data_IF_578776206007
#
_entry.id   IF_578776206007
#
_cell.length_a   1.000
_cell.length_b   1.000
_cell.length_c   1.000
_cell.angle_alpha   90.00
_cell.angle_beta   90.00
_cell.angle_gamma   90.00
#
_symmetry.space_group_name_H-M   'P 1'
#
loop_
_entity.id
_entity.type
_entity.pdbx_description
1 polymer ?
#
# COMPACT_ATOMS: atom_id res chain seq x y z
N UNK A 1 -14.86 12.01 -5.29
CA UNK A 1 -15.51 12.35 -6.40
C UNK A 1 -14.48 13.52 -6.47
N UNK A 2 -13.71 14.38 -7.34
CA UNK A 2 -12.79 15.45 -7.62
C UNK A 2 -13.89 16.72 -7.17
N UNK A 3 -13.65 17.38 -6.12
CA UNK A 3 -13.91 18.40 -5.30
C UNK A 3 -13.81 19.87 -6.40
N UNK A 4 -11.99 19.75 -6.43
CA UNK A 4 -11.40 21.03 -7.11
C UNK A 4 -11.76 20.64 -8.65
N UNK A 5 -11.69 21.86 -9.67
CA UNK A 5 -11.93 21.84 -11.36
C UNK A 5 -10.61 21.35 -11.87
N UNK A 6 -9.40 20.88 -10.79
CA UNK A 6 -7.82 20.66 -11.41
C UNK A 6 -7.49 19.23 -10.61
N UNK A 7 -8.33 18.80 -9.75
CA UNK A 7 -7.95 17.52 -9.19
C UNK A 7 -8.09 16.55 -10.72
N UNK A 8 -7.04 15.50 -10.36
CA UNK A 8 -6.52 14.52 -11.20
C UNK A 8 -6.66 13.12 -10.19
N UNK A 9 -7.31 12.31 -11.14
CA UNK A 9 -7.37 10.75 -10.83
C UNK A 9 -7.03 9.44 -11.49
N UNK A 10 -5.87 9.36 -11.03
CA UNK A 10 -5.17 8.65 -11.41
C UNK A 10 -5.30 7.36 -11.31
N UNK A 11 -4.96 6.09 -11.49
CA UNK A 11 -5.62 4.62 -11.68
C UNK A 11 -4.44 3.50 -11.74
N UNK A 12 -3.68 3.01 -10.82
CA UNK A 12 -3.00 1.91 -11.47
C UNK A 12 -3.16 0.24 -11.23
N UNK A 13 -2.84 -0.50 -11.30
CA UNK A 13 -2.82 -1.88 -10.74
C UNK A 13 -1.64 -2.72 -10.80
N UNK A 14 -1.35 -3.13 -9.25
CA UNK A 14 -0.37 -3.59 -9.22
C UNK A 14 -0.71 -5.53 -9.21
N UNK A 15 -0.03 -6.06 -9.77
CA UNK A 15 -0.26 -7.66 -9.72
C UNK A 15 1.41 -8.38 -9.06
N UNK A 16 1.19 -9.31 -8.20
CA UNK A 16 2.30 -9.67 -7.05
C UNK A 16 2.11 -10.98 -6.86
N UNK A 17 2.40 -12.03 -7.19
CA UNK A 17 2.39 -13.28 -7.07
C UNK A 17 2.82 -13.86 -5.34
N UNK A 18 1.76 -14.57 -4.92
CA UNK A 18 1.97 -15.13 -3.86
C UNK A 18 3.01 -16.58 -3.66
N UNK A 19 4.30 -17.23 -2.80
CA UNK A 19 5.04 -18.32 -2.75
C UNK A 19 4.39 -19.01 -2.42
N UNK A 20 4.72 -20.48 -2.61
CA UNK A 20 4.14 -21.83 -2.58
C UNK A 20 4.43 -21.84 -0.55
N UNK A 21 4.68 -20.92 0.50
CA UNK A 21 4.76 -20.59 1.60
C UNK A 21 3.80 -19.51 1.98
N UNK A 22 3.06 -19.43 1.51
CA UNK A 22 1.74 -18.51 1.31
C UNK A 22 2.97 -16.97 1.71
N UNK A 23 4.05 -16.43 1.35
CA UNK A 23 4.46 -15.18 1.20
C UNK A 23 4.83 -14.42 0.04
N UNK A 24 5.38 -13.03 0.20
CA UNK A 24 5.57 -12.46 -1.08
C UNK A 24 6.28 -11.35 -0.22
N UNK A 25 8.30 -11.47 -0.67
CA UNK A 25 8.85 -10.59 -0.78
C UNK A 25 8.69 -9.12 -0.92
N UNK A 26 9.19 -8.50 -0.58
CA UNK A 26 8.71 -7.01 -0.51
C UNK A 26 8.67 -6.83 -2.66
N UNK A 27 7.85 -5.92 -2.99
CA UNK A 27 7.67 -6.01 -4.33
C UNK A 27 6.96 -4.53 -4.94
N UNK A 28 7.71 -3.68 -6.17
CA UNK A 28 7.14 -2.78 -5.87
C UNK A 28 6.70 -2.63 -6.92
N UNK A 29 5.13 -1.87 -7.21
CA UNK A 29 4.52 -1.08 -8.18
C UNK A 29 5.31 0.26 -8.19
N UNK A 30 4.82 1.00 -9.85
CA UNK A 30 5.32 2.57 -9.60
C UNK A 30 4.38 3.19 -10.74
N UNK A 31 3.54 4.40 -10.13
CA UNK A 31 2.74 4.97 -10.38
C UNK A 31 3.33 5.93 -10.75
N UNK A 32 3.61 5.86 -12.29
CA UNK A 32 4.38 7.00 -13.40
C UNK A 32 3.69 8.69 -13.04
N UNK A 33 4.13 9.32 -12.64
CA UNK A 33 4.07 10.69 -12.23
C UNK A 33 5.15 11.77 -13.54
N UNK A 34 5.55 11.31 -14.37
CA UNK A 34 6.71 12.16 -15.22
C UNK A 34 5.71 13.05 -15.72
N UNK A 35 4.66 12.84 -16.58
CA UNK A 35 4.04 13.79 -17.09
C UNK A 35 3.72 15.21 -16.45
N UNK A 36 3.60 15.07 -14.78
CA UNK A 36 3.20 15.93 -13.87
C UNK A 36 4.20 16.27 -13.10
N UNK A 37 5.80 15.71 -12.90
CA UNK A 37 6.67 16.17 -12.11
C UNK A 37 7.93 16.32 -12.91
N UNK A 38 8.65 17.69 -12.56
CA UNK A 38 9.44 17.78 -13.68
C UNK A 38 10.46 19.28 -12.21
N UNK A 39 11.41 18.61 -11.77
CA UNK A 39 12.41 19.28 -11.40
C UNK A 39 13.17 20.19 -11.50
N UNK A 40 13.27 20.44 -13.04
CA UNK A 40 13.78 21.50 -13.72
C UNK A 40 12.76 22.52 -14.01
N UNK A 41 11.35 22.31 -13.96
CA UNK A 41 10.43 23.03 -14.44
C UNK A 41 9.61 23.80 -12.95
N UNK A 42 10.18 22.92 -11.99
CA UNK A 42 9.60 23.29 -10.66
C UNK A 42 8.28 22.74 -10.67
N UNK A 43 7.57 21.83 -11.01
CA UNK A 43 6.73 20.80 -11.70
C UNK A 43 6.37 19.83 -10.57
N UNK A 44 5.36 19.45 -9.82
CA UNK A 44 5.01 19.08 -8.70
C UNK A 44 3.91 18.21 -9.21
N UNK A 45 2.79 17.35 -8.19
CA UNK A 45 1.83 16.73 -8.12
C UNK A 45 1.89 17.15 -6.50
N UNK A 46 0.24 17.56 -6.36
CA UNK A 46 -0.07 17.54 -4.79
C UNK A 46 -0.68 16.20 -4.75
N UNK A 47 -0.17 15.31 -3.90
CA UNK A 47 -1.41 13.75 -3.91
C UNK A 47 -2.37 14.22 -2.37
N UNK A 48 -3.56 14.21 -2.88
CA UNK A 48 -4.41 14.54 -1.70
C UNK A 48 -4.83 13.17 -1.16
N UNK A 49 -5.11 11.74 -1.77
CA UNK A 49 -5.48 10.93 -1.07
C UNK A 49 -4.92 9.75 -2.29
N UNK A 50 -4.56 8.61 -1.69
CA UNK A 50 -4.56 7.19 -1.71
C UNK A 50 -4.79 6.57 -1.62
N UNK A 51 -6.12 5.25 -2.34
CA UNK A 51 -6.82 4.61 -1.85
C UNK A 51 -6.29 3.00 -2.79
N UNK A 52 -6.47 1.90 -1.86
CA UNK A 52 -6.26 0.76 -2.11
C UNK A 52 -7.34 -0.22 -2.25
N UNK A 53 -7.69 -0.81 -3.27
CA UNK A 53 -8.30 -2.09 -3.43
C UNK A 53 -7.40 -3.31 -3.40
N UNK A 54 -7.37 -4.51 -2.42
CA UNK A 54 -7.34 -5.71 -2.84
C UNK A 54 -8.08 -6.99 -3.43
N UNK A 55 -7.67 -7.49 -4.03
CA UNK A 55 -8.62 -8.04 -5.03
C UNK A 55 -7.47 -9.72 -5.53
N UNK A 56 -8.10 -10.93 -5.65
CA UNK A 56 -7.79 -12.34 -5.78
C UNK A 56 -8.95 -12.44 -7.46
N UNK A 57 -7.69 -11.96 -8.08
CA UNK A 57 -8.57 -12.68 -9.72
C UNK A 57 -9.08 -13.68 -10.17
N UNK A 58 -8.37 -15.17 -9.09
CA UNK A 58 -8.74 -16.33 -9.38
C UNK A 58 -9.84 -16.66 -8.43
N UNK A 59 -10.86 -15.64 -7.52
CA UNK A 59 -11.90 -16.12 -6.76
C UNK A 59 -12.84 -15.49 -7.96
N UNK A 60 -14.23 -16.39 -7.95
CA UNK A 60 -15.82 -16.07 -9.08
C UNK A 60 -16.29 -14.62 -9.04
N UNK A 61 -15.70 -14.03 -7.75
CA UNK A 61 -16.12 -12.14 -7.87
C UNK A 61 -14.56 -11.83 -7.26
N UNK A 62 -13.76 -11.85 -7.79
CA UNK A 62 -12.48 -11.08 -7.62
C UNK A 62 -12.59 -10.18 -6.08
N UNK A 63 -13.13 -11.22 -5.01
CA UNK A 63 -12.77 -10.57 -3.59
C UNK A 63 -11.73 -11.09 -3.06
N UNK A 64 -10.47 -10.59 -2.42
CA UNK A 64 -9.62 -11.25 -1.29
C UNK A 64 -10.81 -12.03 0.03
N UNK A 65 -10.61 -13.35 -0.18
CA UNK A 65 -10.92 -13.49 1.14
C UNK A 65 -9.99 -12.82 2.40
N UNK A 66 -11.21 -12.28 3.49
CA UNK A 66 -10.99 -11.78 4.91
C UNK A 66 -10.28 -12.76 5.70
N UNK A 67 -10.29 -13.84 5.87
CA UNK A 67 -9.90 -14.90 6.50
C UNK A 67 -8.39 -15.13 5.38
N UNK A 68 -7.20 -14.22 5.75
CA UNK A 68 -6.01 -14.67 4.94
C UNK A 68 -5.38 -16.47 4.99
N UNK A 69 -5.66 -16.75 5.53
CA UNK A 69 -5.24 -18.01 6.06
C UNK A 69 -6.09 -19.24 5.84
N UNK A 70 -5.67 -20.30 5.19
CA UNK A 70 -6.10 -21.65 5.60
C UNK A 70 -6.36 -22.07 7.16
N UNK A 71 -7.64 -22.71 6.91
CA UNK A 71 -8.09 -22.52 8.21
C UNK A 71 -8.45 -24.25 8.92
N UNK A 72 -7.56 -25.22 7.55
CA UNK A 72 -7.45 -26.62 8.37
C UNK A 72 -6.27 -26.93 8.78
N UNK A 73 -6.55 -26.75 10.51
CA UNK A 73 -6.04 -27.40 11.65
C UNK A 73 -6.00 -26.18 12.60
N UNK A 74 -5.49 -26.89 13.36
CA UNK A 74 -5.30 -25.96 14.68
C UNK A 74 -3.85 -25.44 15.56
N UNK A 75 -3.75 -24.95 14.59
CA UNK A 75 -2.29 -23.70 14.64
C UNK A 75 -2.49 -22.58 14.83
N UNK A 76 -2.27 -21.52 15.92
CA UNK A 76 -2.05 -20.63 16.17
C UNK A 76 -1.09 -19.72 14.51
N UNK A 77 -1.69 -19.06 14.02
CA UNK A 77 -1.29 -18.55 13.03
C UNK A 77 -1.55 -17.23 12.90
N UNK A 78 -0.60 -16.09 12.67
CA UNK A 78 -0.75 -14.61 11.77
C UNK A 78 -0.26 -14.61 10.48
N UNK A 79 -1.64 -14.43 10.19
CA UNK A 79 -1.29 -13.66 8.39
C UNK A 79 -1.15 -12.43 8.35
N UNK A 80 -0.28 -11.78 7.66
CA UNK A 80 -0.89 -10.05 6.94
C UNK A 80 0.07 -9.76 5.42
N UNK A 81 -1.02 -9.10 5.52
CA UNK A 81 -0.64 -8.33 3.94
C UNK A 81 -0.31 -6.93 4.58
N UNK A 82 0.90 -6.21 3.97
CA UNK A 82 1.14 -4.78 4.49
C UNK A 82 1.41 -3.96 3.38
N UNK A 83 0.51 -2.90 2.53
CA UNK A 83 0.74 -2.17 1.72
C UNK A 83 0.81 -0.57 1.79
N UNK A 84 2.10 0.10 1.21
CA UNK A 84 2.36 1.25 1.28
C UNK A 84 2.96 2.01 0.16
N UNK A 85 2.36 3.47 0.07
CA UNK A 85 3.10 4.40 -0.94
C UNK A 85 4.17 5.05 -0.14
N UNK A 86 4.81 5.62 -0.99
CA UNK A 86 6.59 5.83 -1.14
C UNK A 86 7.05 6.71 -1.65
N UNK A 87 7.70 8.01 -1.92
CA UNK A 87 8.77 8.10 -2.73
C UNK A 87 10.17 7.45 -3.01
N UNK A 88 10.52 6.64 -1.75
CA UNK A 88 11.36 5.85 -2.09
C UNK A 88 11.84 4.63 -1.47
N UNK A 89 12.58 3.95 -2.27
CA UNK A 89 12.80 1.79 -1.82
C UNK A 89 13.32 1.85 -0.55
N UNK A 90 12.60 0.98 -0.29
CA UNK A 90 12.92 0.13 1.47
C UNK A 90 13.50 -1.47 0.89
N UNK A 91 14.62 -1.97 1.51
CA UNK A 91 15.02 -3.09 1.36
C UNK A 91 13.98 -4.41 1.78
N UNK A 92 13.47 -4.06 2.89
CA UNK A 92 13.06 -4.54 4.13
C UNK A 92 11.18 -4.29 4.47
N UNK A 93 9.86 -4.45 4.16
CA UNK A 93 8.92 -3.74 4.83
C UNK A 93 8.51 -3.92 6.13
N UNK A 94 9.50 -4.55 6.61
CA UNK A 94 9.70 -4.45 8.48
C UNK A 94 9.81 -3.11 8.89
N UNK A 95 10.93 -2.21 7.92
CA UNK A 95 11.33 -1.23 8.46
C UNK A 95 10.24 0.06 7.77
N UNK A 96 9.25 0.11 7.35
CA UNK A 96 8.53 0.44 6.59
C UNK A 96 7.13 0.83 7.87
N UNK A 97 7.23 1.81 8.36
CA UNK A 97 6.29 2.25 9.10
C UNK A 97 5.67 3.55 8.59
N UNK A 98 4.57 3.87 9.13
CA UNK A 98 4.06 5.57 8.92
C UNK A 98 4.96 6.53 9.35
N UNK A 99 5.69 6.34 10.39
CA UNK A 99 7.26 7.53 10.79
C UNK A 99 8.04 7.38 9.90
N UNK A 100 8.49 6.13 8.69
CA UNK A 100 9.45 6.01 8.41
C UNK A 100 9.44 7.31 7.17
N UNK A 101 10.32 7.62 6.68
CA UNK A 101 10.76 8.69 5.64
C UNK A 101 9.86 8.73 4.24
N UNK A 102 9.59 9.49 3.80
CA UNK A 102 8.82 9.19 2.71
C UNK A 102 7.60 8.44 2.22
N UNK A 103 7.04 7.91 3.46
CA UNK A 103 6.07 7.23 3.74
C UNK A 103 4.70 8.48 3.66
N UNK A 104 3.85 7.99 2.73
CA UNK A 104 2.44 8.68 2.99
C UNK A 104 1.31 7.98 3.19
N UNK A 105 1.40 6.93 2.97
CA UNK A 105 0.15 6.11 3.86
C UNK A 105 0.54 4.69 3.73
N UNK A 106 -0.42 3.73 4.37
CA UNK A 106 0.33 2.59 4.65
C UNK A 106 -1.47 1.47 5.04
N UNK A 107 -1.34 0.68 4.41
CA UNK A 107 -3.00 -0.46 4.67
C UNK A 107 -1.94 -1.81 5.46
N UNK A 108 -2.77 -2.39 6.38
CA UNK A 108 -2.20 -3.39 7.28
C UNK A 108 -4.01 -4.30 7.02
N UNK A 109 -3.51 -5.38 7.15
CA UNK A 109 -4.70 -6.56 6.93
C UNK A 109 -3.95 -7.56 7.47
N UNK A 110 -4.93 -8.25 8.78
CA UNK A 110 -4.04 -9.22 9.62
C UNK A 110 -5.08 -10.35 10.01
N UNK A 111 -5.17 -11.18 9.80
CA UNK A 111 -5.83 -12.18 10.91
C UNK A 111 -5.01 -13.08 11.50
N UNK A 112 -5.39 -13.50 12.68
CA UNK A 112 -5.37 -14.15 13.85
C UNK A 112 -5.96 -15.59 13.81
N UNK A 113 -5.66 -16.79 13.76
CA UNK A 113 -6.40 -17.65 13.85
C UNK A 113 -5.83 -18.43 15.41
N UNK A 114 -6.65 -18.78 16.52
CA UNK A 114 -6.48 -19.17 17.86
C UNK A 114 -7.03 -20.61 17.80
N UNK A 115 -6.45 -21.76 18.14
CA UNK A 115 -7.02 -23.18 18.06
C UNK A 115 -8.15 -22.93 19.33
N UNK A 116 -9.15 -23.78 19.54
CA UNK A 116 -10.18 -24.33 20.36
C UNK A 116 -9.86 -24.67 21.50
N UNK A 117 -10.21 -25.06 22.60
CA UNK A 117 -9.70 -25.64 24.07
C UNK A 117 -9.09 -26.87 23.58
N UNK A 118 -9.79 -27.46 22.72
CA UNK A 118 -8.78 -29.38 22.83
C UNK A 118 -8.03 -29.26 21.38
N UNK A 119 -7.42 -27.72 20.82
CA UNK A 119 -6.17 -27.90 19.98
C UNK A 119 -6.49 -28.46 18.82
N UNK A 120 -7.94 -29.18 18.46
CA UNK A 120 -8.27 -29.94 17.39
C UNK A 120 -8.98 -29.06 15.93
N UNK A 121 -9.49 -27.66 16.41
CA UNK A 121 -10.48 -26.98 15.15
C UNK A 121 -10.01 -25.52 15.53
N UNK A 122 -10.26 -24.90 14.57
CA UNK A 122 -9.57 -23.33 15.01
C UNK A 122 -11.06 -23.06 15.84
N UNK A 123 -10.45 -22.49 16.93
CA UNK A 123 -11.32 -22.20 17.82
C UNK A 123 -12.13 -19.91 18.09
N UNK A 124 -11.11 -19.29 17.15
CA UNK A 124 -11.50 -17.83 17.00
C UNK A 124 -10.95 -17.27 16.54
N UNK A 125 -11.41 -16.46 15.54
CA UNK A 125 -10.58 -16.28 14.56
C UNK A 125 -10.66 -13.95 14.48
N UNK A 126 -9.63 -13.73 13.82
CA UNK A 126 -9.94 -12.24 14.44
C UNK A 126 -9.14 -11.70 13.12
N UNK A 127 -10.19 -10.70 12.48
CA UNK A 127 -9.31 -10.13 11.15
C UNK A 127 -9.72 -8.51 11.79
N UNK A 128 -8.37 -8.03 11.25
CA UNK A 128 -8.25 -6.94 11.46
C UNK A 128 -8.12 -5.60 10.05
N UNK A 129 -8.74 -5.07 10.00
CA UNK A 129 -7.98 -4.00 8.46
C UNK A 129 -8.14 -2.53 8.92
N UNK A 130 -6.62 -1.97 8.96
CA UNK A 130 -6.50 -0.92 9.30
C UNK A 130 -5.56 -0.41 8.05
N UNK A 131 -6.12 1.18 7.69
CA UNK A 131 -5.79 2.04 7.00
C UNK A 131 -5.46 2.93 7.78
N UNK A 132 -3.63 3.47 7.60
CA UNK A 132 -2.91 4.47 8.10
C UNK A 132 -2.30 5.26 7.42
N UNK A 133 -3.12 6.62 7.42
CA UNK A 133 -2.74 7.95 6.68
C UNK A 133 -2.91 8.87 6.77
N UNK A 134 -3.15 10.23 6.41
CA UNK A 134 -3.60 11.53 6.72
C UNK A 134 -4.99 11.09 5.58
N UNK A 135 -5.94 11.02 5.84
CA UNK A 135 -7.43 10.59 4.87
C UNK A 135 -8.15 12.12 4.59
N UNK A 136 -7.34 13.01 5.28
CA UNK A 136 -7.50 14.65 4.62
C UNK A 136 -7.03 15.91 4.73
N UNK A 137 -5.49 15.22 3.93
CA UNK A 137 -4.60 15.95 3.58
C UNK A 137 -5.69 17.83 2.50
N UNK A 138 -6.71 17.47 2.46
CA UNK A 138 -7.67 18.30 1.61
C UNK A 138 -7.65 19.44 2.42
N UNK A 139 -7.02 20.95 1.74
CA UNK A 139 -6.82 21.30 0.11
C UNK A 139 -5.59 20.37 -0.36
N UNK A 140 -4.57 21.06 0.40
CA UNK A 140 -3.35 21.11 0.46
C UNK A 140 -2.24 19.99 -0.01
N UNK A 141 -2.75 19.04 0.07
CA UNK A 141 -2.33 17.52 -0.29
C UNK A 141 -0.44 17.43 0.49
N UNK A 142 0.22 16.36 0.05
CA UNK A 142 1.30 16.27 0.17
C UNK A 142 2.26 15.88 -1.53
N UNK A 143 2.76 16.87 -1.07
CA UNK A 143 3.94 17.48 -2.19
C UNK A 143 5.25 16.34 -2.61
N UNK A 144 4.52 15.53 -4.40
CA UNK A 144 5.89 14.68 -4.34
C UNK A 144 6.53 15.53 -5.74
N UNK A 145 7.70 15.25 -6.26
CA UNK A 145 8.60 15.78 -7.18
C UNK A 145 9.20 14.45 -7.85
N UNK A 146 8.76 12.90 -7.38
CA UNK A 146 9.12 11.79 -8.14
C UNK A 146 7.78 11.29 -8.13
N UNK A 147 8.47 10.09 -9.26
CA UNK A 147 7.21 8.77 -9.07
C UNK A 147 6.75 8.47 -8.01
N UNK A 148 5.28 8.05 -7.83
CA UNK A 148 5.15 7.00 -6.56
C UNK A 148 5.01 5.59 -6.74
N UNK A 149 5.78 5.12 -5.73
CA UNK A 149 5.83 3.74 -5.38
C UNK A 149 5.25 3.27 -4.50
N UNK A 150 4.34 2.13 -4.63
CA UNK A 150 3.64 0.99 -4.07
C UNK A 150 3.95 -0.14 -3.66
N UNK A 151 4.39 -0.50 -2.35
CA UNK A 151 5.02 -1.57 -1.87
C UNK A 151 4.30 -2.70 -1.17
N UNK A 152 4.64 -3.85 -1.56
CA UNK A 152 3.64 -4.37 -1.23
C UNK A 152 4.08 -5.87 -0.41
N UNK A 153 4.38 -6.68 0.82
CA UNK A 153 4.84 -7.73 1.26
C UNK A 153 3.39 -8.25 1.89
N UNK A 154 3.57 -10.11 2.07
CA UNK A 154 2.54 -10.93 2.28
C UNK A 154 3.52 -11.86 3.63
N UNK A 155 2.75 -12.61 4.32
CA UNK A 155 3.57 -13.14 5.37
C UNK A 155 2.22 -14.39 5.78
N UNK A 156 2.37 -15.25 5.35
CA UNK A 156 1.80 -16.74 6.15
C UNK A 156 0.19 -16.43 5.32
N UNK A 157 0.09 -15.51 4.04
CA UNK A 157 -1.61 -15.78 3.60
C UNK A 157 -1.84 -17.36 2.44
N UNK A 158 -2.12 -18.17 3.41
CA UNK A 158 -2.35 -19.71 3.11
C UNK A 158 -3.50 -19.97 2.08
N UNK A 159 -4.80 -19.29 2.47
CA UNK A 159 -5.61 -19.18 1.63
C UNK A 159 -5.56 -18.58 -0.29
N UNK A 160 -4.24 -18.07 -0.46
CA UNK A 160 -4.07 -17.77 -1.84
C UNK A 160 -2.54 -18.21 -2.11
N UNK A 161 -2.10 -19.38 -1.86
CA UNK A 161 -0.98 -20.16 -1.75
C UNK A 161 -0.51 -20.60 -3.62
N UNK A 162 0.55 -19.85 -4.10
CA UNK A 162 0.30 -19.96 -5.51
C UNK A 162 -0.70 -19.43 -6.01
N UNK A 163 -1.39 -18.04 -6.07
CA UNK A 163 -2.02 -17.37 -6.45
C UNK A 163 -1.41 -16.28 -6.61
N UNK A 164 -1.70 -15.40 -7.88
CA UNK A 164 -1.50 -13.96 -7.89
C UNK A 164 -2.37 -13.06 -7.51
N UNK A 165 -2.76 -12.00 -6.89
CA UNK A 165 -3.07 -11.08 -6.30
C UNK A 165 -2.60 -9.90 -6.88
N UNK A 166 -3.84 -8.56 -6.79
CA UNK A 166 -3.68 -7.65 -7.43
C UNK A 166 -3.74 -6.35 -6.34
N UNK A 167 -3.66 -5.82 -6.86
CA UNK A 167 -4.07 -4.20 -6.06
C UNK A 167 -4.01 -3.20 -6.98
N UNK A 168 -5.64 -2.89 -7.08
CA UNK A 168 -6.13 -1.71 -7.62
C UNK A 168 -5.28 -0.65 -6.76
N UNK A 169 -5.25 0.57 -7.27
CA UNK A 169 -4.87 1.96 -6.73
C UNK A 169 -5.51 2.95 -7.22
N UNK A 170 -5.71 4.11 -6.35
CA UNK A 170 -6.17 5.03 -6.97
C UNK A 170 -5.28 5.99 -6.12
N UNK A 171 -4.94 7.23 -7.18
CA UNK A 171 -4.41 8.36 -6.51
C UNK A 171 -5.28 9.45 -6.75
N UNK A 172 -5.70 10.21 -6.21
CA UNK A 172 -6.05 11.62 -5.80
C UNK A 172 -5.35 13.01 -5.52
N UNK A 173 -5.51 13.74 -6.97
CA UNK A 173 -4.04 15.25 -6.21
C UNK A 173 -4.35 16.25 -7.31
N UNK A 174 -3.36 17.12 -7.41
CA UNK A 174 -3.43 18.60 -8.21
C UNK A 174 -1.91 18.67 -9.08
N UNK A 175 -1.72 18.97 -10.20
CA UNK A 175 -0.39 19.36 -10.43
C UNK A 175 -0.25 20.64 -10.29
N UNK A 176 0.50 21.39 -9.32
CA UNK A 176 1.19 22.49 -8.61
C UNK A 176 2.89 22.80 -9.22
N UNK A 177 2.96 24.07 -8.99
CA UNK A 177 4.00 24.67 -8.98
C UNK A 177 4.53 24.82 -8.13
N UNK A 178 5.99 24.36 -7.69
CA UNK A 178 6.25 24.35 -6.31
C UNK A 178 7.64 25.55 -6.40
N UNK A 179 7.52 26.44 -5.31
CA UNK A 179 8.76 27.36 -4.94
C UNK A 179 10.18 26.94 -4.57
N UNK A 180 11.15 27.83 -4.76
CA UNK A 180 12.58 27.25 -4.47
C UNK A 180 12.71 26.86 -3.13
N UNK A 181 12.03 27.17 -2.00
CA UNK A 181 12.30 26.75 -0.61
C UNK A 181 11.79 25.63 -0.40
N UNK A 182 10.36 24.99 -1.13
CA UNK A 182 10.19 24.04 -0.86
C UNK A 182 10.91 22.78 -1.85
N UNK A 183 11.32 23.53 -2.82
CA UNK A 183 12.60 22.23 -3.68
C UNK A 183 13.85 21.77 -2.62
N UNK A 184 14.29 22.94 -2.18
CA UNK A 184 14.88 22.85 -1.45
C UNK A 184 14.82 22.09 0.21
N UNK A 185 13.77 22.14 0.38
CA UNK A 185 13.37 21.46 1.46
C UNK A 185 13.36 19.56 1.11
N UNK A 186 12.66 19.40 0.02
CA UNK A 186 12.31 18.30 -0.24
C UNK A 186 13.41 17.36 -0.65
N UNK A 187 14.56 18.34 -1.58
CA UNK A 187 15.80 17.47 -2.06
C UNK A 187 16.84 17.75 -0.66
N UNK A 188 16.38 17.86 0.45
CA UNK A 188 17.54 17.73 1.93
C UNK A 188 16.88 17.17 2.42
N UNK A 189 15.91 16.48 2.27
CA UNK A 189 14.71 15.44 2.80
C UNK A 189 15.13 14.24 2.44
N UNK A 190 15.65 14.36 1.08
CA UNK A 190 15.71 13.01 -0.13
C UNK A 190 17.75 12.70 0.74
N UNK A 191 18.19 13.83 1.06
CA UNK A 191 19.89 13.89 1.43
C UNK A 191 20.08 13.15 2.98
N UNK A 192 19.06 13.20 4.01
CA UNK A 192 18.91 12.86 4.92
C UNK A 192 19.06 11.23 5.41
N UNK A 193 19.23 10.58 4.05
CA UNK A 193 19.40 9.13 4.69
C UNK A 193 20.39 8.86 4.41
#
# INVERSE_FOLDING_TARGET
>A
MARGSRDLILRDRLQFPIDGSGNTALVYGRVDLSDFVNIVKKEGMAIKEIRYQLRAPSEPNGVLMPTLSDTVGASPLQSSIKVFATTTVYENAADVGLASPDVINLLEMTTTLTPDQTGTAVGQIENQWTHYGTPDLHPEGYNVVSDLLIGVACSLVGEHIGDTLEIDIMVIGEPIKLNEADMTEMLTQQQDL
#
